data_IF_459667942899
#
_entry.id   IF_459667942899
#
_cell.length_a   1.000
_cell.length_b   1.000
_cell.length_c   1.000
_cell.angle_alpha   90.00
_cell.angle_beta   90.00
_cell.angle_gamma   90.00
#
_symmetry.space_group_name_H-M   'P 1'
#
loop_
_entity.id
_entity.type
_entity.pdbx_description
1 polymer ?
#
# COMPACT_ATOMS: atom_id res chain seq x y z
N UNK A 1 -11.93 6.51 -18.39
CA UNK A 1 -12.78 5.83 -18.36
C UNK A 1 -14.34 5.77 -18.35
N UNK A 2 -15.13 5.47 -18.93
CA UNK A 2 -16.61 5.58 -19.00
C UNK A 2 -17.33 5.03 -18.01
N UNK A 3 -18.16 5.42 -17.13
CA UNK A 3 -18.84 4.49 -16.65
C UNK A 3 -20.57 5.08 -16.93
N UNK A 4 -21.33 3.97 -16.41
CA UNK A 4 -23.15 3.58 -17.11
C UNK A 4 -23.54 4.60 -16.79
N UNK A 5 -23.15 5.07 -15.26
CA UNK A 5 -24.13 6.50 -14.57
C UNK A 5 -23.49 7.25 -13.41
N UNK A 6 -23.90 7.57 -12.57
CA UNK A 6 -23.28 8.20 -11.28
C UNK A 6 -23.10 7.28 -10.18
N UNK A 7 -24.14 6.27 -10.36
CA UNK A 7 -24.13 5.31 -9.49
C UNK A 7 -22.91 4.35 -9.36
N UNK A 8 -22.39 3.84 -10.70
CA UNK A 8 -21.53 3.44 -11.14
C UNK A 8 -20.11 3.83 -10.75
N UNK A 9 -20.23 4.94 -11.32
CA UNK A 9 -18.74 6.26 -10.74
C UNK A 9 -18.89 6.39 -9.16
N UNK A 10 -19.61 6.99 -8.49
CA UNK A 10 -19.64 6.74 -7.17
C UNK A 10 -19.40 5.58 -6.28
N UNK A 11 -19.66 4.12 -6.91
CA UNK A 11 -18.97 3.00 -6.49
C UNK A 11 -17.37 2.35 -6.53
N UNK A 12 -16.76 2.96 -7.77
CA UNK A 12 -15.79 2.87 -8.16
C UNK A 12 -15.17 3.57 -7.83
N UNK A 13 -15.10 4.98 -7.38
CA UNK A 13 -14.08 6.42 -7.17
C UNK A 13 -14.69 6.30 -5.47
N UNK A 14 -15.27 6.01 -5.13
CA UNK A 14 -15.60 6.73 -3.33
C UNK A 14 -16.22 5.70 -2.37
N UNK A 15 -16.30 6.71 -1.59
CA UNK A 15 -17.07 5.53 -0.24
C UNK A 15 -17.90 6.79 0.41
N UNK A 16 -19.37 6.03 0.74
CA UNK A 16 -20.23 6.71 0.82
C UNK A 16 -20.75 6.97 3.14
N UNK A 17 -20.40 7.60 3.72
CA UNK A 17 -20.15 7.85 4.99
C UNK A 17 -21.49 9.02 5.77
N UNK A 18 -22.11 8.20 6.17
CA UNK A 18 -22.86 9.31 7.34
C UNK A 18 -24.14 10.43 6.15
N UNK A 19 -24.14 9.19 4.65
CA UNK A 19 -24.98 10.29 3.40
C UNK A 19 -23.81 11.41 2.82
N UNK A 20 -22.63 11.33 3.04
CA UNK A 20 -22.26 12.08 2.39
C UNK A 20 -21.12 11.21 1.32
N UNK A 21 -20.50 11.24 0.20
CA UNK A 21 -19.69 10.79 -0.42
C UNK A 21 -18.43 11.76 -0.66
N UNK A 22 -17.39 10.26 -0.58
CA UNK A 22 -15.78 10.95 -0.41
C UNK A 22 -14.96 10.14 -1.79
N UNK A 23 -14.43 11.09 -2.10
CA UNK A 23 -13.61 10.32 -3.49
C UNK A 23 -12.49 9.27 -2.26
N UNK A 24 -12.24 8.06 -2.62
CA UNK A 24 -11.04 7.02 -2.32
C UNK A 24 -9.63 7.58 -2.77
N UNK A 25 -9.07 7.80 -1.46
CA UNK A 25 -7.51 8.16 -1.81
C UNK A 25 -7.20 7.74 -2.56
N UNK A 26 -6.93 6.40 -2.75
CA UNK A 26 -6.40 5.53 -3.52
C UNK A 26 -6.29 6.12 -5.23
N UNK A 27 -7.54 5.68 -5.35
CA UNK A 27 -8.74 6.83 -6.76
C UNK A 27 -7.89 8.25 -7.30
N UNK A 28 -8.12 9.17 -6.18
CA UNK A 28 -7.20 10.08 -6.47
C UNK A 28 -5.92 10.21 -6.70
N UNK A 29 -4.58 9.45 -6.30
CA UNK A 29 -3.35 8.93 -6.37
C UNK A 29 -3.10 8.51 -8.24
N UNK A 30 -4.48 7.62 -8.36
CA UNK A 30 -4.39 6.77 -9.65
C UNK A 30 -3.68 7.89 -11.10
N UNK A 31 -4.18 9.27 -10.67
CA UNK A 31 -4.05 10.72 -11.44
C UNK A 31 -2.70 10.73 -11.74
N UNK A 32 -1.62 10.53 -10.85
CA UNK A 32 -0.68 9.94 -10.71
C UNK A 32 0.42 9.24 -11.89
N UNK A 33 1.45 9.62 -12.59
CA UNK A 33 2.10 8.58 -13.45
C UNK A 33 3.25 7.80 -12.60
N UNK A 34 2.87 6.36 -13.60
CA UNK A 34 3.39 5.14 -12.70
C UNK A 34 4.30 4.94 -13.53
N UNK A 35 5.74 5.50 -13.82
CA UNK A 35 6.44 4.98 -15.03
C UNK A 35 7.29 3.64 -14.50
N UNK A 36 7.13 3.00 -13.91
CA UNK A 36 7.41 1.70 -13.40
C UNK A 36 6.81 0.71 -14.00
N UNK A 37 5.34 0.79 -13.58
CA UNK A 37 3.70 0.04 -14.33
C UNK A 37 4.29 0.28 -15.64
N UNK A 38 4.87 1.49 -16.28
CA UNK A 38 4.36 1.79 -17.75
C UNK A 38 5.62 0.92 -18.26
N UNK A 39 6.40 1.23 -17.54
CA UNK A 39 8.26 0.53 -18.21
C UNK A 39 7.22 -1.27 -17.80
N UNK A 40 6.77 -1.99 -16.82
CA UNK A 40 6.58 -2.99 -17.11
C UNK A 40 5.29 -3.57 -17.97
N UNK A 41 4.73 -2.89 -18.52
CA UNK A 41 3.64 -2.97 -20.08
C UNK A 41 4.38 -3.20 -21.10
N UNK A 42 5.52 -2.06 -21.36
CA UNK A 42 6.01 -1.88 -22.38
C UNK A 42 7.32 -3.21 -22.15
N UNK A 43 7.34 -4.02 -20.79
CA UNK A 43 8.21 -5.11 -21.28
C UNK A 43 7.62 -6.58 -21.56
N UNK A 44 6.29 -6.37 -21.43
CA UNK A 44 5.55 -7.79 -21.73
C UNK A 44 5.39 -8.47 -23.28
N UNK A 45 4.82 -9.34 -23.60
CA UNK A 45 4.67 -9.62 -24.75
C UNK A 45 3.61 -9.08 -25.58
N UNK A 46 2.00 -9.16 -24.37
CA UNK A 46 1.20 -8.25 -24.82
C UNK A 46 0.50 -8.07 -23.58
N UNK A 47 -0.67 -7.20 -23.89
CA UNK A 47 -1.53 -6.57 -23.21
C UNK A 47 -2.03 -7.22 -21.95
N UNK A 48 -2.73 -8.26 -22.74
CA UNK A 48 -3.41 -9.51 -21.59
C UNK A 48 -2.45 -10.20 -20.92
N UNK A 49 -0.79 -10.69 -21.27
CA UNK A 49 -0.12 -11.22 -20.21
C UNK A 49 0.51 -9.91 -18.91
N UNK A 50 0.04 -9.10 -19.49
CA UNK A 50 0.56 -8.06 -18.48
C UNK A 50 -0.54 -7.99 -17.58
N UNK A 51 -1.72 -7.79 -18.38
CA UNK A 51 -3.12 -7.79 -16.87
C UNK A 51 -2.75 -8.85 -15.93
N UNK A 52 -3.01 -10.35 -16.42
CA UNK A 52 -2.88 -11.69 -16.14
C UNK A 52 -1.78 -11.38 -14.60
N UNK A 53 -0.39 -10.90 -15.13
CA UNK A 53 0.42 -11.10 -14.13
C UNK A 53 0.50 -9.87 -13.16
N UNK A 54 -0.62 -8.64 -13.60
CA UNK A 54 -0.66 -7.61 -12.59
C UNK A 54 -1.92 -8.19 -11.99
N UNK A 55 -3.03 -9.13 -12.17
CA UNK A 55 -3.59 -9.31 -11.37
C UNK A 55 -3.81 -10.50 -10.41
N UNK A 56 -2.61 -11.45 -10.63
CA UNK A 56 -1.92 -12.19 -9.86
C UNK A 56 -1.36 -11.79 -8.75
N UNK A 57 -0.45 -10.92 -9.14
CA UNK A 57 0.05 -10.04 -8.52
C UNK A 57 -0.72 -9.59 -7.25
N UNK A 58 -1.76 -8.59 -7.57
CA UNK A 58 -2.77 -7.92 -6.71
C UNK A 58 -2.96 -9.22 -5.66
N UNK A 59 -3.63 -10.29 -6.11
CA UNK A 59 -4.00 -11.32 -5.34
C UNK A 59 -3.45 -11.58 -4.46
N UNK A 60 -1.68 -12.00 -4.88
CA UNK A 60 -0.57 -12.38 -3.74
C UNK A 60 -0.23 -11.61 -2.87
N UNK A 61 -0.99 -9.58 -3.39
CA UNK A 61 -0.80 -9.12 -2.15
C UNK A 61 -1.80 -8.69 -1.09
N UNK A 62 -2.97 -8.88 -1.58
CA UNK A 62 -4.20 -9.34 -1.18
C UNK A 62 -3.67 -10.50 0.49
N UNK A 63 -3.54 -11.76 -0.40
CA UNK A 63 -3.47 -12.73 0.30
C UNK A 63 -2.29 -12.26 1.68
N UNK A 64 -1.30 -11.66 1.16
CA UNK A 64 -0.72 -11.43 2.54
C UNK A 64 -1.19 -10.42 3.60
N UNK A 65 -1.96 -9.23 3.47
CA UNK A 65 -2.65 -8.10 3.94
C UNK A 65 -3.49 -8.77 4.54
N UNK A 66 -4.09 -9.63 4.01
CA UNK A 66 -5.58 -10.74 4.50
C UNK A 66 -5.03 -11.05 6.02
N UNK A 67 -4.19 -11.73 5.17
CA UNK A 67 -3.11 -12.89 6.94
C UNK A 67 -2.31 -11.90 7.59
N UNK A 68 -2.07 -10.63 7.53
CA UNK A 68 -1.20 -9.79 8.39
C UNK A 68 -2.26 -9.38 9.09
N UNK A 69 -3.13 -8.71 8.47
CA UNK A 69 -4.54 -8.02 9.28
C UNK A 69 -5.17 -9.29 10.60
N UNK A 70 -5.15 -10.60 10.22
CA UNK A 70 -5.82 -11.31 11.07
C UNK A 70 -4.59 -11.76 12.14
N UNK A 71 -3.63 -11.91 11.56
CA UNK A 71 -2.91 -12.30 12.80
C UNK A 71 -2.16 -10.69 13.89
N UNK A 72 -2.61 -9.64 12.91
CA UNK A 72 -2.89 -7.97 13.83
C UNK A 72 -3.79 -8.13 14.96
N UNK A 73 -4.98 -8.76 14.34
CA UNK A 73 -6.63 -9.00 15.28
C UNK A 73 -6.62 -9.77 15.92
N UNK A 74 -5.49 -10.73 16.35
CA UNK A 74 -5.18 -12.25 16.77
C UNK A 74 -6.81 -13.51 16.23
N UNK A 75 -6.79 -13.28 15.20
CA UNK A 75 -7.86 -13.88 14.83
C UNK A 75 -6.82 -14.97 13.87
N UNK A 76 -7.79 -16.22 13.92
CA UNK A 76 -6.72 -17.42 13.00
C UNK A 76 -6.89 -17.43 11.74
N UNK A 77 -5.89 -17.94 11.46
CA UNK A 77 -5.51 -17.68 10.29
C UNK A 77 -4.42 -18.91 9.79
N UNK A 78 -4.83 -19.73 8.75
CA UNK A 78 -4.27 -20.46 8.27
C UNK A 78 -2.94 -19.88 7.24
N UNK A 79 -1.60 -19.86 7.33
CA UNK A 79 -0.56 -19.40 6.23
C UNK A 79 -0.67 -20.20 5.00
N UNK A 80 -0.98 -19.52 3.94
CA UNK A 80 -0.31 -20.42 2.27
C UNK A 80 0.99 -20.47 2.38
N UNK A 81 1.44 -21.27 1.99
CA UNK A 81 2.54 -22.10 1.36
C UNK A 81 3.58 -21.01 0.49
N UNK A 82 2.67 -20.25 -0.38
CA UNK A 82 2.81 -19.45 -0.80
C UNK A 82 3.97 -18.08 -0.58
N UNK A 83 3.06 -17.71 0.97
CA UNK A 83 3.67 -16.93 1.39
C UNK A 83 4.13 -17.13 2.69
N UNK A 84 4.21 -17.91 3.06
CA UNK A 84 4.85 -18.09 4.31
C UNK A 84 6.27 -17.80 4.94
N UNK A 85 7.30 -17.73 3.79
CA UNK A 85 8.58 -17.15 4.26
C UNK A 85 8.50 -15.48 4.29
N UNK A 86 7.72 -15.10 3.64
CA UNK A 86 7.29 -13.55 4.43
C UNK A 86 6.57 -13.75 5.52
N UNK A 87 5.53 -14.62 5.85
CA UNK A 87 4.43 -14.08 6.83
C UNK A 87 5.36 -14.24 8.31
N UNK A 88 6.43 -15.53 8.05
CA UNK A 88 7.30 -16.20 9.10
C UNK A 88 8.15 -14.56 9.39
N UNK A 89 8.71 -14.60 8.67
CA UNK A 89 10.11 -13.05 8.52
C UNK A 89 9.13 -11.54 9.20
N UNK A 90 8.08 -11.66 9.08
CA UNK A 90 7.11 -10.63 9.39
C UNK A 90 6.14 -10.89 10.91
N UNK A 91 6.10 -12.06 11.23
CA UNK A 91 6.30 -12.46 12.70
C UNK A 91 7.54 -12.27 13.39
N UNK A 92 8.69 -12.62 13.17
CA UNK A 92 9.91 -12.30 13.93
C UNK A 92 9.84 -11.04 14.53
N UNK A 93 10.25 -10.01 12.63
CA UNK A 93 10.45 -8.56 12.77
C UNK A 93 9.32 -7.94 13.49
N UNK A 94 7.81 -8.27 13.68
CA UNK A 94 6.60 -8.01 14.64
C UNK A 94 7.46 -8.20 16.14
N UNK A 95 7.94 -9.13 16.32
CA UNK A 95 8.16 -9.84 17.66
C UNK A 95 9.63 -8.77 18.69
N UNK A 96 10.39 -9.01 17.41
CA UNK A 96 11.72 -8.24 17.42
C UNK A 96 11.73 -6.74 17.65
N UNK A 97 10.31 -5.97 17.19
CA UNK A 97 10.57 -4.33 16.56
C UNK A 97 9.28 -3.76 17.93
N UNK A 98 9.06 -4.75 18.60
CA UNK A 98 7.54 -4.74 19.73
C UNK A 98 6.76 -3.84 18.83
N UNK A 99 6.04 -4.11 17.40
CA UNK A 99 5.30 -3.39 17.72
C UNK A 99 3.54 -3.78 17.73
N UNK A 100 2.81 -2.87 18.62
CA UNK A 100 1.90 -2.76 18.44
C UNK A 100 0.62 -2.42 17.70
N UNK A 101 0.02 -3.43 17.21
CA UNK A 101 -1.42 -3.38 16.29
C UNK A 101 -2.31 -2.71 17.70
N UNK A 102 -3.09 -1.99 17.09
CA UNK A 102 -4.35 -1.75 17.67
C UNK A 102 -5.66 -2.45 16.96
N UNK A 103 -6.02 -3.26 17.18
CA UNK A 103 -6.96 -4.08 17.00
C UNK A 103 -8.41 -3.22 15.90
N UNK A 104 -8.72 -2.18 16.95
CA UNK A 104 -9.62 -1.80 16.70
C UNK A 104 -10.33 -0.45 15.56
N UNK A 105 -8.75 -0.74 15.52
CA UNK A 105 -8.28 0.39 14.08
C UNK A 105 -7.24 -0.68 12.58
N UNK A 106 -7.27 -1.48 12.74
CA UNK A 106 -7.20 -2.59 11.59
C UNK A 106 -8.33 -2.50 10.55
N UNK A 107 -7.80 -2.32 9.40
CA UNK A 107 -8.93 -1.98 8.20
C UNK A 107 -10.03 -1.04 8.63
N UNK A 108 -9.52 0.00 9.05
CA UNK A 108 -10.71 1.14 9.84
C UNK A 108 -10.69 2.33 8.08
N UNK A 109 -11.69 2.81 8.32
CA UNK A 109 -12.39 3.54 7.29
C UNK A 109 -11.96 4.71 8.22
N UNK A 110 -11.15 5.83 7.31
CA UNK A 110 -11.03 7.32 7.16
C UNK A 110 -11.50 8.23 6.70
N UNK A 111 -11.64 9.65 7.09
CA UNK A 111 -11.97 9.97 6.39
C UNK A 111 -11.88 11.92 6.70
N UNK A 112 -11.29 12.66 5.62
CA UNK A 112 -11.24 14.30 5.94
C UNK A 112 -12.63 15.04 5.77
N UNK A 113 -12.69 15.47 6.20
CA UNK A 113 -14.16 16.70 6.47
C UNK A 113 -13.66 17.75 5.99
N UNK A 114 -12.53 18.16 6.28
CA UNK A 114 -11.67 19.38 5.50
C UNK A 114 -11.34 19.73 4.16
N UNK A 115 -10.96 18.14 3.63
CA UNK A 115 -10.24 18.24 2.66
C UNK A 115 -11.06 16.96 1.49
N UNK A 116 -12.40 16.69 1.51
CA UNK A 116 -13.19 15.46 1.16
C UNK A 116 -12.71 14.27 0.63
N UNK A 117 -11.84 13.60 1.16
CA UNK A 117 -11.63 12.05 0.85
C UNK A 117 -11.85 11.31 1.73
N UNK A 118 -11.95 10.25 1.13
CA UNK A 118 -11.70 8.69 1.89
C UNK A 118 -10.98 7.91 2.30
N UNK A 119 -10.01 6.96 3.09
CA UNK A 119 -9.35 6.08 2.36
C UNK A 119 -9.89 5.02 3.71
N UNK A 120 -9.17 3.83 3.48
CA UNK A 120 -8.78 2.80 4.69
C UNK A 120 -7.33 2.39 4.65
N UNK A 121 -7.13 2.96 6.29
CA UNK A 121 -5.84 2.61 6.91
C UNK A 121 -5.72 0.88 6.86
N UNK A 122 -4.55 0.59 6.73
CA UNK A 122 -3.94 -0.76 6.75
C UNK A 122 -4.55 -0.92 8.44
N UNK A 123 -3.44 -0.20 9.36
CA UNK A 123 -3.30 -0.29 10.51
C UNK A 123 -3.38 0.83 11.20
N UNK A 124 -3.46 1.36 12.20
CA UNK A 124 -3.08 2.16 13.30
C UNK A 124 -2.26 1.31 14.61
N UNK A 125 -0.96 1.79 14.16
CA UNK A 125 0.08 0.36 15.69
C UNK A 125 0.95 1.52 16.42
N UNK A 126 1.87 1.17 17.68
CA UNK A 126 2.48 1.80 18.53
C UNK A 126 3.83 1.11 18.18
N UNK A 127 4.76 1.92 17.22
CA UNK A 127 5.90 1.43 16.97
C UNK A 127 6.91 1.88 18.11
N UNK A 128 8.10 1.44 18.55
CA UNK A 128 9.05 2.23 18.99
C UNK A 128 8.32 3.53 20.04
N UNK A 129 7.57 3.07 20.57
CA UNK A 129 6.51 4.00 21.72
C UNK A 129 5.62 4.86 20.94
N UNK A 130 5.90 5.30 19.64
CA UNK A 130 5.19 6.45 19.03
C UNK A 130 3.75 5.81 18.17
N UNK A 131 2.73 6.33 18.22
CA UNK A 131 1.37 6.05 17.96
C UNK A 131 0.91 6.56 16.48
N UNK A 132 1.21 5.86 15.32
CA UNK A 132 1.06 6.23 13.91
C UNK A 132 0.09 5.05 12.81
N UNK A 133 0.30 6.10 11.75
CA UNK A 133 -0.95 5.14 10.76
C UNK A 133 0.52 4.24 10.19
N UNK A 134 0.01 2.72 10.18
CA UNK A 134 1.17 1.76 9.27
C UNK A 134 0.20 1.35 8.20
N UNK A 135 0.80 1.53 7.03
CA UNK A 135 0.60 0.97 5.50
C UNK A 135 1.43 -0.34 5.30
N UNK A 136 0.80 -1.22 4.71
CA UNK A 136 1.82 -2.56 4.25
C UNK A 136 1.90 -2.25 2.89
N UNK A 137 2.64 -2.71 2.00
CA UNK A 137 3.07 -2.91 1.29
C UNK A 137 3.81 -4.24 0.84
N UNK A 138 2.91 -4.91 -0.39
CA UNK A 138 4.22 -5.92 -1.10
C UNK A 138 4.82 -5.66 -2.33
N UNK A 139 5.08 -4.30 -2.48
CA UNK A 139 5.83 -4.48 -3.55
C UNK A 139 7.13 -4.24 -3.85
N UNK A 140 8.09 -3.79 -4.68
CA UNK A 140 9.24 -4.21 -4.78
C UNK A 140 10.46 -3.14 -3.82
N UNK A 141 9.54 -2.17 -3.85
CA UNK A 141 10.14 -1.01 -3.08
C UNK A 141 9.26 0.23 -2.81
N UNK A 142 9.56 1.10 -2.35
CA UNK A 142 8.79 2.45 -1.47
C UNK A 142 8.90 3.14 -2.98
N UNK A 143 7.40 3.47 -3.07
CA UNK A 143 6.94 4.60 -4.06
C UNK A 143 6.67 5.72 -3.41
N UNK A 144 6.90 6.95 -4.24
CA UNK A 144 6.57 7.75 -3.18
C UNK A 144 4.82 8.37 -3.55
N UNK A 145 4.33 7.87 -4.22
CA UNK A 145 2.56 7.69 -3.68
C UNK A 145 2.43 7.16 -2.32
N UNK A 146 3.11 6.17 -1.85
CA UNK A 146 2.55 5.24 -0.24
C UNK A 146 2.68 6.95 0.44
N UNK A 147 3.92 7.63 0.30
CA UNK A 147 3.49 8.94 0.84
C UNK A 147 2.64 9.83 1.10
N UNK A 148 1.87 9.85 -0.57
CA UNK A 148 0.66 10.50 -0.44
C UNK A 148 -0.49 9.87 0.18
N UNK A 149 -0.39 8.38 0.31
CA UNK A 149 -1.53 8.04 0.51
C UNK A 149 -1.74 7.65 2.27
N UNK A 150 -0.86 7.85 2.80
CA UNK A 150 -0.47 7.68 4.40
C UNK A 150 0.00 9.25 4.69
N UNK A 151 0.34 10.39 4.74
CA UNK A 151 -0.21 11.39 4.54
C UNK A 151 -1.92 12.26 4.69
N UNK A 152 -2.51 11.49 3.59
CA UNK A 152 -3.93 11.93 3.39
C UNK A 152 -4.66 11.12 4.64
N UNK A 153 -3.76 10.07 5.35
CA UNK A 153 -4.78 9.09 6.23
C UNK A 153 -4.10 9.96 7.77
N UNK A 154 -2.99 10.04 7.98
CA UNK A 154 -2.93 10.98 9.26
C UNK A 154 -3.18 12.29 8.95
N UNK A 155 -3.37 13.21 8.19
CA UNK A 155 -4.16 14.15 8.07
C UNK A 155 -5.48 14.32 8.42
N UNK A 156 -6.32 13.01 8.10
CA UNK A 156 -7.94 12.79 8.17
C UNK A 156 -8.00 12.33 9.99
N UNK A 157 -6.97 11.67 10.24
CA UNK A 157 -6.53 11.40 11.60
C UNK A 157 -6.26 11.78 12.58
N UNK A 158 -5.81 13.44 12.10
CA UNK A 158 -5.58 14.35 13.52
C UNK A 158 -7.07 15.77 13.30
N UNK A 159 -8.14 15.12 12.12
CA UNK A 159 -8.60 16.60 12.75
C UNK A 159 -9.74 15.86 13.11
N UNK A 160 -10.20 16.88 14.73
CA UNK A 160 -10.76 16.79 15.64
C UNK A 160 -12.03 16.11 16.01
N UNK A 161 -12.47 16.46 15.01
CA UNK A 161 -14.08 15.71 14.76
C UNK A 161 -13.92 14.01 14.22
N UNK A 162 -13.11 13.70 13.42
CA UNK A 162 -12.31 12.47 13.34
C UNK A 162 -12.03 11.75 14.71
N UNK A 163 -11.01 12.27 15.04
CA UNK A 163 -10.22 11.48 16.47
C UNK A 163 -11.85 11.26 17.51
N UNK A 164 -12.65 12.54 17.30
CA UNK A 164 -13.56 11.68 18.87
C UNK A 164 -14.54 11.25 17.96
N UNK A 165 -15.14 11.00 16.57
CA UNK A 165 -16.07 9.72 16.45
C UNK A 165 -15.14 8.51 15.97
N UNK A 166 -13.98 8.34 15.77
CA UNK A 166 -13.04 7.00 16.06
C UNK A 166 -12.88 6.48 17.20
N UNK A 167 -12.49 7.48 18.73
CA UNK A 167 -12.15 7.28 19.82
C UNK A 167 -10.87 7.37 19.78
N UNK A 168 -9.90 8.12 19.10
CA UNK A 168 -8.63 7.41 18.95
C UNK A 168 -8.25 7.86 21.11
N UNK A 169 -6.97 7.23 20.98
CA UNK A 169 -6.64 6.99 22.41
C UNK A 169 -5.63 8.51 22.81
N UNK A 170 -5.12 8.43 21.73
CA UNK A 170 -4.14 9.85 21.49
C UNK A 170 -3.75 10.45 20.14
N UNK A 171 -3.04 11.10 19.89
CA UNK A 171 -2.96 11.93 18.73
C UNK A 171 -1.68 11.05 17.50
N UNK A 172 -1.92 10.63 16.70
CA UNK A 172 -0.94 10.03 15.50
C UNK A 172 0.02 11.50 15.61
N UNK A 173 1.28 10.40 15.93
CA UNK A 173 1.98 11.31 15.97
C UNK A 173 3.27 11.29 14.56
N UNK A 174 3.10 10.18 13.96
CA UNK A 174 3.69 9.22 12.53
C UNK A 174 3.14 8.18 11.95
N UNK A 175 4.06 7.81 10.89
CA UNK A 175 3.28 6.89 9.50
C UNK A 175 4.32 6.49 9.05
N UNK A 176 4.35 4.83 8.74
CA UNK A 176 5.08 3.84 8.69
C UNK A 176 4.61 3.21 7.32
N UNK A 177 5.42 2.80 6.41
CA UNK A 177 5.30 1.90 5.44
C UNK A 177 5.72 0.39 5.46
N UNK A 178 5.23 -0.04 6.07
CA UNK A 178 5.58 -1.57 6.42
C UNK A 178 5.79 -2.28 4.76
N UNK A 179 7.18 -2.75 4.39
CA UNK A 179 7.42 -3.79 3.20
C UNK A 179 7.29 -4.93 3.29
N UNK A 180 6.51 -5.90 3.30
CA UNK A 180 6.99 -7.43 3.20
C UNK A 180 6.38 -8.29 2.24
N UNK A 181 7.95 -8.68 1.95
CA UNK A 181 8.46 -9.41 0.58
C UNK A 181 8.93 -10.58 0.66
N UNK A 182 9.49 -11.72 -0.48
CA UNK A 182 10.13 -12.71 -0.21
C UNK A 182 10.51 -12.89 -1.41
N UNK A 183 12.25 -13.56 -1.31
CA UNK A 183 12.74 -13.63 -2.46
C UNK A 183 13.82 -14.75 -2.25
N UNK A 184 14.07 -15.46 -3.13
CA UNK A 184 15.82 -16.41 -3.30
C UNK A 184 16.81 -15.50 -3.29
N UNK A 185 17.78 -15.81 -2.76
CA UNK A 185 19.60 -15.32 -2.67
C UNK A 185 19.96 -15.96 -3.54
N UNK A 186 20.80 -15.56 -4.49
CA UNK A 186 22.13 -16.83 -5.47
C UNK A 186 23.58 -17.03 -3.89
N UNK A 187 23.65 -18.10 -3.57
CA UNK A 187 24.97 -18.73 -2.90
C UNK A 187 26.09 -18.19 -3.94
N UNK A 188 26.10 -17.88 -4.31
CA UNK A 188 27.37 -17.41 -5.64
C UNK A 188 28.08 -16.05 -5.32
N UNK A 189 26.52 -14.99 -6.27
CA UNK A 189 27.00 -14.16 -6.65
C UNK A 189 26.30 -13.12 -5.89
N UNK A 190 25.26 -13.47 -4.66
CA UNK A 190 24.15 -12.65 -4.12
C UNK A 190 22.94 -11.78 -4.76
N UNK A 191 22.51 -12.31 -6.39
CA UNK A 191 21.61 -11.87 -6.58
C UNK A 191 20.42 -12.12 -5.99
N UNK A 192 19.71 -11.40 -5.99
CA UNK A 192 18.01 -11.86 -5.66
C UNK A 192 16.97 -11.97 -6.85
N UNK A 193 16.49 -13.17 -6.74
CA UNK A 193 15.50 -13.57 -7.27
C UNK A 193 13.71 -13.47 -6.46
N UNK A 194 13.26 -12.92 -7.00
CA UNK A 194 11.57 -12.44 -6.83
C UNK A 194 10.91 -13.13 -7.59
N UNK A 195 9.71 -14.03 -7.03
CA UNK A 195 8.61 -14.23 -7.94
C UNK A 195 7.41 -13.51 -7.71
N UNK A 196 6.63 -12.89 -8.06
CA UNK A 196 5.34 -12.67 -8.14
C UNK A 196 4.35 -12.41 -9.26
N UNK A 197 3.04 -13.50 -8.98
CA UNK A 197 2.13 -12.89 -10.21
C UNK A 197 2.24 -13.94 -11.28
N UNK A 198 3.60 -14.80 -10.94
CA UNK A 198 3.92 -15.97 -12.10
C UNK A 198 5.12 -14.97 -13.03
N UNK A 199 5.57 -14.08 -12.08
CA UNK A 199 6.70 -13.37 -13.05
C UNK A 199 8.03 -13.35 -12.25
N UNK A 200 9.02 -13.36 -12.47
CA UNK A 200 10.22 -13.61 -12.28
C UNK A 200 11.25 -12.46 -12.49
N UNK A 201 11.88 -11.79 -11.12
CA UNK A 201 12.68 -10.75 -11.75
C UNK A 201 13.64 -10.82 -10.82
N UNK A 202 14.94 -10.73 -11.32
CA UNK A 202 16.48 -10.98 -10.86
C UNK A 202 17.15 -9.42 -10.63
N UNK A 203 17.24 -9.04 -9.55
CA UNK A 203 18.61 -8.02 -9.07
C UNK A 203 19.61 -8.51 -8.66
N UNK A 204 20.80 -7.45 -9.25
CA UNK A 204 22.16 -8.03 -9.40
C UNK A 204 22.28 -8.00 -7.50
N UNK A 205 23.47 -8.76 -6.66
CA UNK A 205 23.86 -8.33 -5.73
C UNK A 205 24.50 -7.18 -5.93
N UNK A 206 24.36 -6.37 -4.53
CA UNK A 206 24.92 -4.82 -4.24
C UNK A 206 26.80 -4.61 -4.28
N UNK A 207 27.12 -6.08 -3.96
CA UNK A 207 28.54 -6.16 -3.88
C UNK A 207 28.89 -6.05 -5.63
N UNK A 208 30.24 -4.70 -5.09
CA UNK A 208 31.13 -4.50 -6.72
C UNK A 208 32.06 -5.36 -6.77
N UNK A 209 32.56 -6.77 -5.88
CA UNK A 209 33.40 -6.81 -5.50
C UNK A 209 33.17 -8.42 -6.28
N UNK A 210 31.97 -8.93 -6.31
CA UNK A 210 31.75 -10.18 -6.36
C UNK A 210 31.02 -10.50 -8.18
N UNK A 211 31.63 -11.07 -8.88
CA UNK A 211 31.06 -10.87 -10.47
C UNK A 211 29.48 -11.73 -10.53
N UNK A 212 28.66 -11.30 -11.29
CA UNK A 212 27.21 -11.57 -11.43
C UNK A 212 27.64 -12.83 -12.41
N UNK A 213 26.87 -13.92 -11.64
CA UNK A 213 26.29 -14.85 -12.57
C UNK A 213 25.77 -14.82 -14.09
N UNK A 214 26.30 -15.57 -14.74
CA UNK A 214 25.36 -15.51 -16.10
C UNK A 214 23.95 -15.95 -15.54
N UNK A 215 23.14 -15.62 -16.40
CA UNK A 215 21.38 -16.10 -16.21
C UNK A 215 21.10 -17.44 -15.73
N UNK A 216 21.84 -18.83 -16.55
CA UNK A 216 21.96 -20.07 -15.99
C UNK A 216 22.42 -20.09 -15.04
N UNK A 217 23.57 -19.70 -14.57
CA UNK A 217 24.24 -20.08 -13.31
C UNK A 217 23.90 -19.93 -12.37
N UNK A 218 23.15 -19.50 -11.74
CA UNK A 218 22.72 -18.92 -10.45
C UNK A 218 22.31 -19.91 -9.55
N UNK A 219 22.65 -20.17 -8.08
CA UNK A 219 22.74 -20.85 -7.40
C UNK A 219 21.54 -20.75 -6.42
N UNK A 220 20.56 -20.83 -6.09
CA UNK A 220 19.09 -20.26 -5.84
C UNK A 220 19.07 -21.34 -4.56
N UNK A 221 19.36 -20.04 -3.19
CA UNK A 221 19.22 -20.57 -2.19
C UNK A 221 17.47 -20.84 -2.00
N UNK A 222 17.21 -20.84 -0.41
CA UNK A 222 15.70 -21.20 0.36
C UNK A 222 14.98 -19.71 -0.04
N UNK A 223 13.57 -19.87 -0.37
CA UNK A 223 12.81 -18.42 -0.05
C UNK A 223 13.01 -17.96 1.15
N UNK A 224 13.08 -16.37 1.57
CA UNK A 224 13.24 -15.50 2.67
C UNK A 224 12.42 -14.73 2.57
N UNK A 225 11.61 -14.45 3.52
CA UNK A 225 11.19 -13.35 3.82
C UNK A 225 12.35 -12.13 4.01
N UNK A 226 11.61 -10.74 3.14
CA UNK A 226 12.14 -9.45 3.46
C UNK A 226 11.41 -8.61 3.97
N UNK A 227 11.59 -8.13 4.98
CA UNK A 227 10.89 -6.68 5.67
C UNK A 227 11.55 -5.56 5.64
N UNK A 228 11.03 -4.75 5.51
CA UNK A 228 11.45 -3.41 5.59
C UNK A 228 10.38 -2.35 6.28
N UNK A 229 10.69 -1.63 7.04
CA UNK A 229 9.90 -0.64 8.24
C UNK A 229 10.69 0.81 7.78
N UNK A 230 10.04 1.46 7.46
CA UNK A 230 10.21 2.84 7.20
C UNK A 230 9.41 4.32 7.37
N UNK A 231 9.85 4.72 8.48
CA UNK A 231 9.05 5.95 8.94
C UNK A 231 9.30 7.48 8.29
N UNK A 232 8.03 8.31 8.37
CA UNK A 232 7.86 9.02 7.36
C UNK A 232 7.02 10.57 8.28
N UNK A 233 7.75 11.31 9.17
CA UNK A 233 6.99 11.83 10.09
C UNK A 233 6.76 13.17 9.76
N UNK A 234 6.80 13.42 8.61
CA UNK A 234 6.99 14.97 8.18
C UNK A 234 5.88 14.63 7.43
N UNK A 235 4.57 15.54 7.54
CA UNK A 235 3.03 15.48 6.46
C UNK A 235 2.84 16.39 5.76
N UNK A 236 3.38 17.29 5.94
CA UNK A 236 3.25 18.88 5.14
C UNK A 236 3.16 19.06 3.91
N UNK A 237 4.52 18.58 3.33
CA UNK A 237 4.98 18.36 1.89
C UNK A 237 4.00 17.38 0.99
N UNK A 238 4.39 16.26 1.76
CA UNK A 238 3.20 15.08 1.45
C UNK A 238 1.86 15.25 0.91
N UNK A 239 1.03 16.10 2.22
CA UNK A 239 -0.08 16.36 2.23
C UNK A 239 -0.30 17.65 1.22
N UNK A 240 0.74 18.50 1.04
CA UNK A 240 0.56 19.38 -0.15
C UNK A 240 0.35 19.34 -1.40
N UNK A 241 1.22 17.90 -1.84
CA UNK A 241 1.23 17.00 -3.03
C UNK A 241 -0.34 16.65 -3.28
N UNK A 242 -0.47 15.66 -1.87
CA UNK A 242 -1.60 14.90 -2.09
C UNK A 242 -3.06 15.96 -2.49
N UNK A 243 -2.71 16.96 -1.79
CA UNK A 243 -4.09 17.95 -2.56
C UNK A 243 -3.89 18.13 -3.70
N UNK A 244 -2.98 18.79 -4.43
CA UNK A 244 -2.90 18.82 -5.94
C UNK A 244 -3.07 18.37 -6.69
N UNK A 245 -2.53 16.57 -5.91
CA UNK A 245 -2.73 15.35 -7.02
C UNK A 245 -4.77 15.31 -7.15
N UNK A 246 -5.59 15.46 -5.77
CA UNK A 246 -6.99 15.61 -5.31
C UNK A 246 -7.60 16.56 -6.20
N UNK A 247 -7.05 17.82 -6.73
CA UNK A 247 -7.32 18.88 -7.42
C UNK A 247 -7.83 18.96 -8.86
N UNK A 248 -6.29 18.06 -9.24
CA UNK A 248 -6.35 17.36 -10.46
C UNK A 248 -7.28 16.68 -10.85
N UNK A 249 -7.25 15.69 -9.64
CA UNK A 249 -8.54 14.52 -10.26
C UNK A 249 -9.78 14.70 -10.32
N UNK A 250 -10.03 16.00 -9.52
CA UNK A 250 -11.59 16.71 -9.32
C UNK A 250 -11.58 16.84 -10.85
N UNK A 251 -10.93 17.76 -11.28
CA UNK A 251 -11.16 19.16 -12.80
C UNK A 251 -11.22 17.61 -13.46
N UNK A 252 -10.36 16.29 -13.82
CA UNK A 252 -10.49 15.56 -14.74
C UNK A 252 -12.29 14.66 -14.55
N UNK A 253 -12.79 14.66 -13.45
CA UNK A 253 -13.75 13.63 -13.56
C UNK A 253 -14.89 15.22 -12.87
N UNK A 254 -14.77 16.52 -13.34
CA UNK A 254 -15.63 17.28 -13.08
C UNK A 254 -16.87 17.03 -13.81
N UNK A 255 -17.28 16.49 -14.71
CA UNK A 255 -18.76 15.92 -15.47
C UNK A 255 -19.48 15.23 -14.38
N UNK A 256 -18.46 14.24 -13.96
CA UNK A 256 -19.09 12.99 -12.96
C UNK A 256 -19.57 13.08 -11.33
N UNK A 257 -18.50 14.62 -11.17
CA UNK A 257 -18.72 14.70 -9.85
C UNK A 257 -19.86 15.50 -9.77
N UNK A 258 -20.63 16.54 -10.84
CA UNK A 258 -21.35 17.73 -11.09
C UNK A 258 -22.53 16.34 -10.76
N UNK A 259 -22.75 15.34 -11.79
CA UNK A 259 -23.91 14.57 -12.16
C UNK A 259 -24.75 13.55 -10.34
N UNK A 260 -23.09 13.56 -9.59
CA UNK A 260 -23.86 12.69 -8.28
C UNK A 260 -23.82 13.93 -7.05
N UNK A 261 -23.72 15.62 -7.50
CA UNK A 261 -23.83 16.33 -6.90
C UNK A 261 -22.24 16.69 -5.79
N UNK A 262 -21.79 16.38 -5.87
CA UNK A 262 -20.47 16.71 -4.99
C UNK A 262 -19.87 17.80 -5.55
N UNK A 263 -20.02 19.29 -4.75
CA UNK A 263 -19.55 20.26 -4.68
C UNK A 263 -18.02 20.48 -4.91
N UNK A 264 -17.91 21.13 -5.61
CA UNK A 264 -15.88 21.49 -5.90
C UNK A 264 -15.85 22.56 -4.41
N UNK A 265 -14.77 22.28 -3.71
CA UNK A 265 -14.06 23.63 -2.82
C UNK A 265 -13.21 23.87 -3.03
#
# INVERSE_FOLDING_TARGET
MWYKDGAEFKNANGYEISGIWYPRVTRILEIKAKPALEQFFKEMESFSSAEDVKNKSAAHGSLVHDTVERLATGRPVEISQEIRPAITAFQEFNEGRNIIFHPEFVERQVWSLRHRYAGTVDAIATVDGKFGVLDIKTSSGFYAEYNLQTAAYMTALQEFSIKKTLCLPRDIETRWILRINQHRVCERCGATLREKGGRTKIKNGKSKRTPVCEEEAHEWGACEGDIELKEFPFVYKDMKAFVAAKTLWEWENDYWLRQIGYSLQ
#
